data_IF_678302317620
#
_entry.id   IF_678302317620
#
_cell.length_a   1.000
_cell.length_b   1.000
_cell.length_c   1.000
_cell.angle_alpha   90.00
_cell.angle_beta   90.00
_cell.angle_gamma   90.00
#
_symmetry.space_group_name_H-M   'P 1'
#
loop_
_entity.id
_entity.type
_entity.pdbx_description
1 polymer ?
#
# COMPACT_ATOMS: atom_id res chain seq x y z
N UNK A 1 -55.29 -42.47 -13.92
CA UNK A 1 -54.31 -43.19 -13.76
C UNK A 1 -53.35 -42.40 -14.50
N UNK A 2 -52.84 -42.16 -15.73
CA UNK A 2 -52.16 -41.91 -16.38
C UNK A 2 -52.01 -39.95 -16.18
N UNK A 3 -52.92 -39.50 -15.79
CA UNK A 3 -52.66 -38.20 -15.95
C UNK A 3 -52.84 -37.23 -14.52
N UNK A 4 -53.21 -38.59 -13.73
CA UNK A 4 -52.58 -38.08 -12.44
C UNK A 4 -51.29 -38.58 -11.92
N UNK A 5 -50.60 -39.34 -12.52
CA UNK A 5 -48.84 -39.34 -12.42
C UNK A 5 -48.15 -38.86 -12.79
N UNK A 6 -49.00 -37.84 -14.21
CA UNK A 6 -48.49 -36.81 -14.95
C UNK A 6 -48.25 -35.73 -13.87
N UNK A 7 -49.36 -35.30 -13.84
CA UNK A 7 -49.53 -34.07 -13.11
C UNK A 7 -48.67 -34.40 -11.01
N UNK A 8 -48.29 -35.42 -10.85
CA UNK A 8 -47.40 -35.40 -9.64
C UNK A 8 -46.00 -35.30 -10.05
N UNK A 9 -45.01 -35.78 -11.29
CA UNK A 9 -44.09 -35.91 -11.60
C UNK A 9 -43.67 -34.07 -12.19
N UNK A 10 -45.05 -33.53 -12.88
CA UNK A 10 -44.68 -32.26 -12.81
C UNK A 10 -44.71 -31.44 -11.76
N UNK A 11 -45.26 -31.61 -10.58
CA UNK A 11 -44.96 -30.90 -8.81
C UNK A 11 -43.70 -31.22 -8.10
N UNK A 12 -43.45 -32.69 -8.64
CA UNK A 12 -42.02 -33.10 -7.81
C UNK A 12 -40.58 -32.27 -8.73
N UNK A 13 -40.90 -32.23 -10.21
CA UNK A 13 -39.76 -31.43 -10.82
C UNK A 13 -39.79 -29.44 -10.46
N UNK A 14 -40.82 -28.95 -10.51
CA UNK A 14 -40.73 -28.06 -10.08
C UNK A 14 -40.64 -27.56 -8.42
N UNK A 15 -40.63 -28.54 -7.84
CA UNK A 15 -40.13 -28.14 -6.50
C UNK A 15 -38.61 -28.63 -6.32
N UNK A 16 -38.03 -29.28 -7.17
CA UNK A 16 -36.27 -29.77 -7.11
C UNK A 16 -35.62 -28.44 -7.86
N UNK A 17 -36.33 -27.93 -8.98
CA UNK A 17 -35.90 -26.34 -9.20
C UNK A 17 -36.01 -25.42 -8.35
N UNK A 18 -37.44 -25.08 -7.64
CA UNK A 18 -37.16 -24.03 -6.63
C UNK A 18 -35.99 -24.13 -5.46
N UNK A 19 -35.77 -25.88 -4.96
CA UNK A 19 -34.63 -25.92 -4.15
C UNK A 19 -33.08 -25.60 -4.92
N UNK A 20 -33.05 -26.13 -6.28
CA UNK A 20 -31.51 -25.78 -6.73
C UNK A 20 -31.62 -23.90 -6.76
N UNK A 21 -32.79 -23.33 -7.30
CA UNK A 21 -32.80 -21.59 -7.13
C UNK A 21 -32.17 -20.98 -5.22
N UNK A 22 -33.41 -21.65 -4.44
CA UNK A 22 -32.83 -20.93 -3.16
C UNK A 22 -31.30 -21.41 -2.81
N UNK A 23 -30.87 -22.27 -3.33
CA UNK A 23 -29.51 -23.07 -3.03
C UNK A 23 -28.06 -22.21 -3.66
N UNK A 24 -28.43 -21.82 -4.97
CA UNK A 24 -27.66 -20.89 -5.65
C UNK A 24 -27.72 -19.62 -5.02
N UNK A 25 -29.08 -19.24 -4.73
CA UNK A 25 -29.49 -17.90 -3.89
C UNK A 25 -28.23 -18.15 -3.02
N UNK A 26 -28.19 -18.58 -1.97
CA UNK A 26 -27.61 -18.95 -0.65
C UNK A 26 -25.62 -18.72 -0.82
N UNK A 27 -25.45 -19.62 -2.50
CA UNK A 27 -24.60 -19.55 -2.36
C UNK A 27 -23.67 -17.87 -3.73
N UNK A 28 -24.74 -17.54 -3.48
CA UNK A 28 -24.18 -15.70 -3.99
C UNK A 28 -24.34 -14.96 -2.47
N UNK A 29 -25.37 -14.89 -2.17
CA UNK A 29 -25.49 -13.79 -0.64
C UNK A 29 -24.73 -13.92 0.40
N UNK A 30 -24.43 -15.37 0.86
CA UNK A 30 -23.75 -15.75 1.99
C UNK A 30 -22.33 -14.68 1.69
N UNK A 31 -21.46 -15.03 0.04
CA UNK A 31 -20.23 -14.85 -0.10
C UNK A 31 -20.00 -13.17 -0.24
N UNK A 32 -21.45 -12.95 -1.00
CA UNK A 32 -21.28 -11.13 -1.10
C UNK A 32 -21.48 -10.34 0.52
N UNK A 33 -22.36 -10.98 1.11
CA UNK A 33 -22.56 -10.33 2.64
C UNK A 33 -20.94 -11.09 3.45
N UNK A 34 -20.04 -11.73 2.97
CA UNK A 34 -18.78 -11.87 3.67
C UNK A 34 -17.94 -10.88 3.21
N UNK A 35 -17.35 -10.76 1.87
CA UNK A 35 -16.84 -9.70 1.19
C UNK A 35 -17.07 -8.02 1.53
N UNK A 36 -18.78 -7.72 1.22
CA UNK A 36 -18.87 -6.24 2.26
C UNK A 36 -18.73 -6.49 3.27
N UNK A 37 -18.25 -7.39 4.66
CA UNK A 37 -18.28 -6.71 5.69
C UNK A 37 -16.79 -6.77 6.01
N UNK A 38 -15.81 -7.51 5.25
CA UNK A 38 -14.48 -7.28 4.99
C UNK A 38 -13.57 -6.24 4.57
N UNK A 39 -14.52 -5.30 3.42
CA UNK A 39 -14.27 -4.41 2.60
C UNK A 39 -14.86 -3.09 3.73
N UNK A 40 -15.59 -3.42 4.38
CA UNK A 40 -16.48 -2.24 5.57
C UNK A 40 -15.09 -2.15 6.51
N UNK A 41 -15.02 -3.58 7.43
CA UNK A 41 -13.65 -3.29 7.98
C UNK A 41 -12.56 -2.73 7.80
N UNK A 42 -11.96 -3.30 6.46
CA UNK A 42 -10.51 -2.52 5.96
C UNK A 42 -11.20 -0.91 6.07
N UNK A 43 -11.69 -0.32 5.05
CA UNK A 43 -12.16 1.19 5.32
C UNK A 43 -12.50 1.63 6.61
N UNK A 44 -12.86 1.14 7.38
CA UNK A 44 -12.73 1.61 8.92
C UNK A 44 -11.22 2.04 9.63
N UNK A 45 -10.55 0.85 9.44
CA UNK A 45 -9.21 0.77 9.18
C UNK A 45 -8.25 1.89 8.95
N UNK A 46 -8.68 1.72 7.47
CA UNK A 46 -7.63 2.40 6.34
C UNK A 46 -7.75 4.27 7.32
N UNK A 47 -9.03 4.73 7.51
CA UNK A 47 -9.47 5.93 7.64
C UNK A 47 -8.16 6.81 8.70
N UNK A 48 -8.44 5.83 9.77
CA UNK A 48 -7.14 5.85 10.96
C UNK A 48 -5.59 6.00 10.29
N UNK A 49 -5.31 5.02 9.53
CA UNK A 49 -3.80 4.88 9.16
C UNK A 49 -3.49 5.71 7.88
N UNK A 50 -4.33 6.26 7.39
CA UNK A 50 -4.42 7.08 5.93
C UNK A 50 -4.14 8.66 6.86
N UNK A 51 -5.02 9.05 7.89
CA UNK A 51 -4.80 9.66 8.81
C UNK A 51 -3.52 10.08 9.12
N UNK A 52 -2.60 9.28 9.19
CA UNK A 52 -1.12 9.35 10.19
C UNK A 52 -0.43 9.17 8.66
N UNK A 53 -0.65 8.70 7.59
CA UNK A 53 0.23 9.17 6.29
C UNK A 53 1.58 9.78 6.42
N UNK A 54 1.38 11.03 6.43
CA UNK A 54 2.34 11.84 6.20
C UNK A 54 2.80 12.60 8.07
N UNK A 55 2.59 11.71 8.96
CA UNK A 55 2.73 11.83 10.40
C UNK A 55 3.66 10.11 10.78
N UNK A 56 4.67 10.30 12.06
CA UNK A 56 4.87 9.14 12.54
C UNK A 56 3.25 8.29 13.06
N UNK A 57 3.43 6.98 13.14
CA UNK A 57 2.59 5.88 12.89
C UNK A 57 1.99 6.14 14.69
N UNK A 58 0.62 6.01 15.03
CA UNK A 58 -0.07 6.32 16.80
C UNK A 58 -0.31 5.14 16.92
N UNK A 59 -1.07 4.25 16.15
CA UNK A 59 -1.71 3.22 16.28
C UNK A 59 -0.45 1.96 16.99
N UNK A 60 -1.04 1.18 17.61
CA UNK A 60 -0.38 -0.20 17.97
C UNK A 60 -0.15 -0.73 16.72
N UNK A 61 0.79 -1.86 16.37
CA UNK A 61 1.43 -2.35 15.79
C UNK A 61 -0.02 -3.31 15.34
N UNK A 62 0.22 -4.40 16.52
CA UNK A 62 -0.66 -5.35 16.65
C UNK A 62 -2.48 -5.18 16.74
N UNK A 63 -2.82 -3.71 16.93
CA UNK A 63 -3.68 -3.43 16.69
C UNK A 63 -3.88 -2.89 15.33
N UNK A 64 -3.42 -2.75 14.07
CA UNK A 64 -3.47 -2.12 12.99
C UNK A 64 -3.15 -3.60 12.06
N UNK A 65 -2.42 -4.50 12.29
CA UNK A 65 -2.54 -6.07 11.93
C UNK A 65 -4.05 -6.74 12.10
N UNK A 66 -4.59 -6.72 13.35
CA UNK A 66 -5.91 -7.63 13.87
C UNK A 66 -6.88 -6.91 13.18
N UNK A 67 -6.78 -5.44 13.04
CA UNK A 67 -7.82 -4.57 12.44
C UNK A 67 -8.25 -4.82 10.41
N UNK A 68 -6.94 -5.03 9.77
CA UNK A 68 -6.81 -5.27 8.48
C UNK A 68 -7.38 -6.79 8.07
N UNK A 69 -8.65 -6.66 7.53
CA UNK A 69 -8.66 -7.79 7.39
C UNK A 69 -8.04 -8.67 5.90
N UNK A 70 -8.09 -9.94 5.53
CA UNK A 70 -7.43 -10.39 4.42
C UNK A 70 -7.45 -10.02 3.07
N UNK A 71 -9.22 -9.17 2.53
CA UNK A 71 -9.30 -8.66 1.87
C UNK A 71 -9.80 -7.46 1.98
N UNK A 72 -9.97 -6.25 1.46
CA UNK A 72 -8.66 -6.15 -0.04
C UNK A 72 -7.68 -5.90 0.49
N UNK A 73 -6.35 -6.08 -0.56
CA UNK A 73 -5.33 -6.05 -0.68
C UNK A 73 -5.02 -4.45 -0.63
N UNK A 74 -5.27 -3.45 -1.67
CA UNK A 74 -5.40 -2.16 -1.61
C UNK A 74 -5.92 -1.17 -0.80
N UNK A 75 -5.60 -0.19 -0.48
CA UNK A 75 -6.28 1.17 0.22
C UNK A 75 -6.99 1.31 -1.25
N UNK A 76 -8.08 2.69 -0.46
CA UNK A 76 -8.80 3.41 -1.26
C UNK A 76 -8.15 4.45 -2.03
N UNK A 77 -7.13 4.77 -1.58
CA UNK A 77 -5.57 5.85 -2.63
C UNK A 77 -4.71 4.65 -3.40
N UNK A 78 -4.85 3.80 -3.58
CA UNK A 78 -4.26 2.37 -3.99
C UNK A 78 -2.83 1.80 -3.50
N UNK A 79 -2.59 2.45 -2.25
CA UNK A 79 -1.73 1.51 -1.24
C UNK A 79 -1.90 0.32 -1.27
N UNK A 80 -0.73 -0.43 -1.29
CA UNK A 80 -0.52 -2.05 -0.17
C UNK A 80 -0.97 -1.91 0.73
N UNK A 81 -1.78 -3.22 1.19
CA UNK A 81 -2.20 -2.54 2.44
C UNK A 81 -1.11 -3.33 3.26
N UNK A 82 -0.29 -4.42 3.13
CA UNK A 82 0.95 -4.81 3.68
C UNK A 82 1.77 -3.84 3.65
N UNK A 83 2.14 -2.92 2.94
CA UNK A 83 3.09 -1.48 2.42
C UNK A 83 2.95 -0.68 3.60
N UNK A 84 1.52 -0.60 3.95
CA UNK A 84 0.83 0.24 5.25
C UNK A 84 0.84 -0.19 6.68
N UNK A 85 1.19 -1.51 6.55
CA UNK A 85 1.79 -2.55 7.72
C UNK A 85 2.46 -2.14 8.21
N UNK A 86 3.46 -2.16 7.15
CA UNK A 86 5.27 -2.54 6.97
C UNK A 86 5.63 -1.07 7.56
N UNK A 87 4.92 0.20 7.20
CA UNK A 87 5.44 0.87 8.13
C UNK A 87 5.21 1.62 9.75
N UNK A 88 4.31 0.94 10.05
CA UNK A 88 4.02 0.10 11.60
C UNK A 88 5.01 -0.37 12.18
N UNK A 89 5.59 -1.76 11.26
CA UNK A 89 6.84 -2.57 11.96
C UNK A 89 8.00 -1.77 11.18
N UNK A 90 8.50 -0.86 10.55
CA UNK A 90 9.34 0.29 10.49
C UNK A 90 9.30 0.78 11.92
N UNK A 91 8.37 1.43 12.13
CA UNK A 91 8.26 2.44 13.41
C UNK A 91 8.85 1.76 14.52
N UNK A 92 8.39 0.44 14.80
CA UNK A 92 8.64 -0.70 15.69
C UNK A 92 9.90 -1.13 15.84
N UNK A 93 10.46 -1.11 14.51
CA UNK A 93 12.39 -1.27 14.20
C UNK A 93 11.96 -2.41 13.74
N UNK A 94 11.13 -3.33 13.63
CA UNK A 94 10.94 -4.59 13.21
C UNK A 94 11.47 -4.93 11.32
N UNK A 95 12.42 -4.52 10.98
CA UNK A 95 12.79 -3.74 10.05
C UNK A 95 12.93 -5.46 8.79
N UNK A 96 13.22 -6.21 9.44
CA UNK A 96 12.95 -7.29 8.03
C UNK A 96 12.08 -7.91 7.91
N UNK A 97 11.14 -8.21 9.14
CA UNK A 97 9.72 -8.27 8.68
C UNK A 97 9.13 -6.95 7.56
N UNK A 98 9.29 -5.60 8.10
CA UNK A 98 8.98 -4.76 7.20
C UNK A 98 9.09 -4.78 5.76
N UNK A 99 10.51 -5.00 5.62
CA UNK A 99 11.18 -5.83 4.34
C UNK A 99 10.44 -6.77 3.72
N UNK A 100 9.86 -7.47 3.98
CA UNK A 100 9.35 -9.08 3.89
C UNK A 100 7.81 -8.42 3.47
N UNK A 101 7.44 -7.74 4.31
CA UNK A 101 5.93 -7.35 3.55
C UNK A 101 5.98 -6.28 2.40
N UNK A 102 7.11 -5.47 2.77
CA UNK A 102 7.22 -4.96 1.35
C UNK A 102 7.25 -5.20 0.31
N UNK A 103 8.22 -6.23 0.03
CA UNK A 103 8.52 -7.12 -0.91
C UNK A 103 7.01 -7.79 -1.61
N UNK A 104 6.64 -8.39 -0.35
CA UNK A 104 5.69 -9.81 -1.07
C UNK A 104 4.17 -8.55 -1.41
N UNK A 105 4.34 -7.02 -0.82
CA UNK A 105 3.71 -6.19 -1.54
C UNK A 105 3.42 -5.74 -2.65
N UNK A 106 5.02 -5.99 -3.43
CA UNK A 106 5.22 -5.49 -5.00
C UNK A 106 4.20 -5.47 -5.90
N UNK A 107 3.75 -6.97 -6.19
CA UNK A 107 2.70 -7.12 -7.11
C UNK A 107 1.56 -6.68 -7.06
N UNK A 108 1.09 -6.08 -5.62
CA UNK A 108 -0.20 -5.76 -5.10
C UNK A 108 -0.21 -4.13 -6.08
N UNK A 109 0.52 -3.48 -6.47
CA UNK A 109 1.02 -2.52 -7.05
C UNK A 109 1.72 -2.05 -7.50
N UNK A 110 2.42 -2.36 -8.43
CA UNK A 110 3.98 -2.02 -8.65
C UNK A 110 4.25 -0.26 -9.32
N UNK A 111 3.26 0.23 -9.61
CA UNK A 111 3.54 1.35 -10.45
C UNK A 111 4.00 2.46 -9.22
N UNK A 112 3.33 2.54 -7.97
CA UNK A 112 3.11 3.48 -7.32
C UNK A 112 4.34 4.20 -6.38
N UNK A 113 5.32 2.68 -6.11
CA UNK A 113 6.87 3.06 -5.53
C UNK A 113 6.61 3.59 -4.41
N UNK A 114 5.82 3.46 -3.49
CA UNK A 114 5.78 3.90 -2.18
C UNK A 114 6.63 2.73 -1.45
N UNK A 115 6.18 1.34 -1.67
CA UNK A 115 7.40 0.53 -1.23
C UNK A 115 8.95 0.81 -0.81
N UNK A 116 9.31 1.48 -2.56
CA UNK A 116 10.58 2.09 -2.34
C UNK A 116 10.79 2.86 -1.44
N UNK A 117 10.03 4.15 -0.84
CA UNK A 117 9.82 5.02 -0.06
C UNK A 117 9.85 4.73 1.47
N UNK A 118 9.21 3.41 1.28
CA UNK A 118 9.78 2.67 2.65
C UNK A 118 10.89 2.04 3.00
N UNK A 119 11.56 1.39 2.10
CA UNK A 119 12.56 0.69 2.00
C UNK A 119 13.96 1.93 2.30
N UNK A 120 13.62 3.14 1.40
CA UNK A 120 14.91 3.67 1.69
C UNK A 120 15.12 4.22 3.35
N UNK A 121 13.90 4.83 3.97
CA UNK A 121 13.64 4.77 5.14
C UNK A 121 14.19 3.79 6.11
N UNK A 122 13.76 2.52 5.82
CA UNK A 122 14.57 1.15 6.25
C UNK A 122 15.87 0.76 6.04
N UNK A 123 16.44 1.33 4.92
CA UNK A 123 18.10 1.03 4.48
C UNK A 123 18.77 2.19 5.10
N UNK A 124 18.48 3.34 5.59
CA UNK A 124 19.11 4.70 6.08
C UNK A 124 19.42 3.95 7.45
N UNK A 125 18.19 3.73 8.00
CA UNK A 125 18.33 3.31 9.82
C UNK A 125 19.36 2.05 9.93
N UNK A 126 19.42 1.24 8.85
CA UNK A 126 20.49 0.44 8.90
C UNK A 126 21.99 1.12 8.41
N UNK A 127 22.56 2.10 8.30
CA UNK A 127 23.25 2.77 7.76
C UNK A 127 23.56 2.19 5.99
N UNK A 128 22.91 1.46 5.50
CA UNK A 128 23.15 1.24 4.38
C UNK A 128 23.00 1.90 3.41
N UNK A 129 23.79 2.69 3.08
CA UNK A 129 23.48 4.28 1.98
C UNK A 129 23.65 3.75 0.42
N UNK A 130 23.90 2.68 0.33
CA UNK A 130 23.65 1.77 -1.39
C UNK A 130 22.42 1.78 -1.53
N UNK A 131 21.93 0.75 -0.94
CA UNK A 131 20.19 0.38 -0.80
C UNK A 131 19.09 1.73 -0.63
N UNK A 132 19.73 2.39 0.17
CA UNK A 132 19.51 3.74 0.61
C UNK A 132 19.15 4.30 -0.71
N UNK A 133 20.43 4.66 -1.47
CA UNK A 133 20.33 5.39 -3.17
C UNK A 133 19.43 5.10 -3.95
N UNK A 134 19.46 3.65 -4.19
CA UNK A 134 18.97 2.41 -5.02
C UNK A 134 17.34 2.78 -5.05
N UNK A 135 16.96 3.10 -3.55
CA UNK A 135 15.41 2.70 -3.57
C UNK A 135 14.66 4.35 -3.66
N UNK A 136 15.05 5.44 -3.30
CA UNK A 136 15.19 6.41 -2.73
C UNK A 136 15.45 7.63 -4.72
N UNK A 137 16.11 6.78 -5.58
CA UNK A 137 16.26 7.33 -6.69
C UNK A 137 15.18 6.37 -7.34
N UNK A 138 14.67 5.21 -7.15
CA UNK A 138 14.01 4.64 -7.65
C UNK A 138 12.30 5.08 -7.35
N UNK A 139 11.92 5.41 -6.56
CA UNK A 139 10.91 6.49 -6.13
C UNK A 139 10.89 7.90 -6.80
N UNK A 140 11.97 8.52 -6.52
CA UNK A 140 11.81 9.89 -6.87
C UNK A 140 11.65 10.22 -8.19
N UNK A 141 12.69 9.22 -9.66
CA UNK A 141 12.54 9.34 -10.38
C UNK A 141 10.94 8.54 -11.23
N UNK A 142 10.37 7.74 -10.64
CA UNK A 142 9.49 7.41 -10.75
C UNK A 142 8.27 8.49 -10.49
N UNK A 143 7.87 9.20 -9.57
CA UNK A 143 7.14 10.17 -8.77
C UNK A 143 7.99 11.58 -8.81
N UNK A 144 7.79 11.92 -9.72
CA UNK A 144 9.53 13.49 -8.78
C UNK A 144 8.86 14.45 -8.58
N UNK A 145 7.30 14.68 -8.42
CA UNK A 145 6.66 15.81 -7.87
C UNK A 145 6.25 15.79 -6.65
N UNK A 146 6.55 14.67 -6.11
CA UNK A 146 6.34 14.21 -4.38
C UNK A 146 7.79 14.75 -3.65
N UNK A 147 7.29 15.62 -2.70
CA UNK A 147 8.41 16.29 -2.11
C UNK A 147 9.25 15.30 -1.08
N UNK A 148 8.41 14.27 -0.03
CA UNK A 148 8.90 13.45 0.24
C UNK A 148 10.20 12.83 -0.22
N UNK A 149 9.56 11.94 -1.53
CA UNK A 149 10.35 11.25 -2.14
C UNK A 149 12.01 12.33 -2.90
N UNK A 150 11.86 13.44 -3.25
CA UNK A 150 12.73 14.56 -3.61
C UNK A 150 13.29 14.34 -2.29
N UNK A 151 13.06 15.15 -1.10
CA UNK A 151 14.37 14.87 0.38
C UNK A 151 14.81 13.57 0.37
N UNK A 152 14.37 12.64 0.33
CA UNK A 152 15.01 11.10 0.21
C UNK A 152 16.10 10.73 -0.81
N UNK A 153 15.93 11.67 -1.90
CA UNK A 153 16.98 11.39 -2.84
C UNK A 153 18.39 12.30 -2.76
N UNK A 154 17.55 13.31 -2.22
CA UNK A 154 18.75 14.20 -1.54
C UNK A 154 19.43 13.98 -0.73
N UNK A 155 18.88 13.37 0.43
CA UNK A 155 19.65 12.56 1.62
C UNK A 155 20.38 11.69 0.92
N UNK A 156 19.91 10.73 0.38
CA UNK A 156 20.28 9.75 0.17
C UNK A 156 21.71 10.23 -0.75
N UNK A 157 21.61 11.11 -1.83
CA UNK A 157 23.18 11.88 -2.53
C UNK A 157 23.98 12.33 -1.59
N UNK A 158 23.57 13.18 -0.56
CA UNK A 158 24.51 13.40 0.35
C UNK A 158 25.25 12.52 0.71
N UNK A 159 24.72 11.62 1.55
CA UNK A 159 25.22 10.51 2.15
C UNK A 159 25.95 9.62 1.29
N UNK A 160 25.67 9.97 0.03
CA UNK A 160 26.98 9.45 -0.57
C UNK A 160 28.23 10.34 -1.22
N UNK A 161 27.80 11.83 -0.98
CA UNK A 161 28.72 12.75 -1.16
C UNK A 161 28.78 12.76 -2.94
N UNK A 162 27.42 12.62 -3.57
CA UNK A 162 27.11 13.03 -5.03
C UNK A 162 26.53 14.08 -5.65
N UNK A 163 27.60 15.31 -5.07
CA UNK A 163 26.80 16.27 -6.12
C UNK A 163 26.45 16.47 -7.81
N UNK A 164 26.63 15.50 -8.46
CA UNK A 164 25.83 15.22 -9.65
C UNK A 164 24.43 14.82 -9.58
N UNK A 165 23.93 13.48 -8.43
CA UNK A 165 22.90 13.22 -8.13
C UNK A 165 22.13 14.01 -7.64
N UNK A 166 22.86 15.14 -6.68
CA UNK A 166 21.83 16.50 -6.02
C UNK A 166 21.56 17.59 -6.85
N UNK A 167 22.59 17.68 -8.23
CA UNK A 167 22.01 18.34 -8.93
C UNK A 167 21.09 17.92 -9.75
N UNK A 168 21.11 16.95 -10.22
CA UNK A 168 20.24 15.86 -10.94
C UNK A 168 18.82 16.34 -10.78
N UNK A 169 18.83 15.79 -9.13
CA UNK A 169 17.44 15.53 -8.45
C UNK A 169 16.76 17.02 -8.64
N UNK A 170 17.52 17.67 -7.66
CA UNK A 170 16.66 19.41 -7.83
C UNK A 170 16.41 19.60 -9.06
N UNK A 171 16.89 19.83 -10.21
CA UNK A 171 16.75 20.25 -11.62
C UNK A 171 15.52 19.48 -12.05
N UNK A 172 15.69 18.08 -11.78
CA UNK A 172 13.68 17.47 -11.93
C UNK A 172 12.87 17.98 -11.05
N UNK A 173 13.04 18.19 -10.11
CA UNK A 173 12.20 18.74 -9.09
C UNK A 173 11.73 19.98 -9.74
N UNK A 174 12.22 20.79 -9.47
CA UNK A 174 12.02 22.50 -9.68
C UNK A 174 11.28 22.73 -11.21
N UNK A 175 11.19 21.54 -12.15
CA UNK A 175 10.20 21.68 -13.34
C UNK A 175 8.89 21.33 -12.56
N UNK A 176 8.81 20.67 -11.51
CA UNK A 176 7.38 20.39 -11.14
C UNK A 176 7.07 21.93 -9.84
N UNK A 177 7.74 21.94 -9.41
CA UNK A 177 8.01 22.58 -7.61
C UNK A 177 8.90 23.75 -7.32
N UNK A 178 8.94 24.66 -7.94
CA UNK A 178 10.03 26.08 -8.00
C UNK A 178 9.94 26.38 -6.18
N UNK A 179 10.16 26.39 -5.77
CA UNK A 179 9.58 27.13 -4.34
C UNK A 179 10.93 27.07 -3.29
N UNK A 180 10.99 28.12 -2.14
CA UNK A 180 11.82 28.24 -1.06
C UNK A 180 12.30 26.91 -0.64
N UNK A 181 11.33 25.57 -0.47
CA UNK A 181 11.61 24.48 0.36
C UNK A 181 12.24 24.10 -0.49
N UNK A 182 12.47 23.82 -1.96
CA UNK A 182 12.78 23.18 -3.03
C UNK A 182 14.21 24.01 -2.78
N UNK A 183 14.40 24.75 -2.48
CA UNK A 183 15.79 25.47 -2.76
C UNK A 183 16.76 25.12 -1.51
N UNK A 184 15.55 25.08 -0.01
CA UNK A 184 16.37 25.02 1.07
C UNK A 184 17.08 23.67 1.03
N UNK A 185 16.24 22.47 0.71
CA UNK A 185 16.11 20.78 0.82
C UNK A 185 17.65 20.61 -0.15
N UNK A 186 17.86 21.54 -1.44
CA UNK A 186 18.89 21.37 -1.98
C UNK A 186 20.24 21.91 -1.55
N UNK A 187 20.13 23.60 -0.61
CA UNK A 187 21.44 24.10 -0.13
C UNK A 187 21.79 23.11 1.25
N UNK A 188 20.78 22.71 1.78
CA UNK A 188 21.18 21.16 2.86
C UNK A 188 21.67 20.74 2.27
N UNK A 189 21.77 19.50 1.40
CA UNK A 189 22.03 18.38 0.62
C UNK A 189 23.48 18.57 0.31
N UNK A 190 23.66 20.35 -0.40
CA UNK A 190 25.28 20.68 -0.93
C UNK A 190 25.94 20.97 0.68
N UNK A 191 25.59 20.96 1.31
CA UNK A 191 26.46 21.64 2.57
C UNK A 191 26.81 20.23 3.76
N UNK A 192 25.75 19.07 3.39
CA UNK A 192 26.56 18.18 3.90
C UNK A 192 27.34 17.03 3.44
N UNK A 193 27.66 17.46 1.69
CA UNK A 193 29.28 17.28 1.07
C UNK A 193 29.97 17.57 1.82
#
# INVERSE_FOLDING_TARGET
AYLIKAHSNNKQKSTIYTIIYIIAGFLLIIPSIVVNKQVYNSLKIQKYVMGEIDADPKMPLDEVKDAFPYFPNLSTSTLPIKALIARYQFRDKQYDEALRLLNESEKDNPYLHYNDFIKTAIYASKNNYDSTAYYAYRAFYNWPRATSYYKNALFAAAKKRDTVQINKAFNIYKKYRENGEAWNQYFLAMYEV
#
